data_IF_698447197451
#
_entry.id   IF_698447197451
#
_cell.length_a   1.000
_cell.length_b   1.000
_cell.length_c   1.000
_cell.angle_alpha   90.00
_cell.angle_beta   90.00
_cell.angle_gamma   90.00
#
_symmetry.space_group_name_H-M   'P 1'
#
loop_
_entity.id
_entity.type
_entity.pdbx_description
1 polymer ?
#
# COMPACT_ATOMS: atom_id res chain seq x y z
N UNK A 1 -22.50 -11.79 23.45
CA UNK A 1 -22.35 -10.77 22.06
C UNK A 1 -21.22 -10.84 21.39
N UNK A 2 -21.35 -11.16 20.28
CA UNK A 2 -20.25 -11.27 19.43
C UNK A 2 -19.79 -9.84 18.86
N UNK A 3 -19.37 -9.22 18.86
CA UNK A 3 -19.15 -7.95 18.28
C UNK A 3 -18.03 -8.67 17.09
N UNK A 4 -18.69 -8.61 16.09
CA UNK A 4 -17.84 -9.04 14.88
C UNK A 4 -17.22 -7.56 14.27
N UNK A 5 -15.44 -7.82 14.05
CA UNK A 5 -14.66 -6.26 14.19
C UNK A 5 -14.74 -6.46 12.66
N UNK A 6 -15.72 -6.08 12.06
CA UNK A 6 -15.58 -5.74 10.10
C UNK A 6 -13.96 -5.05 9.91
N UNK A 7 -13.13 -5.38 9.69
CA UNK A 7 -11.80 -5.28 9.10
C UNK A 7 -11.96 -5.02 7.61
N UNK A 8 -12.11 -3.64 7.35
CA UNK A 8 -12.49 -2.75 5.76
C UNK A 8 -11.05 -3.37 5.29
N UNK A 9 -10.97 -4.61 4.72
CA UNK A 9 -9.64 -4.19 3.72
C UNK A 9 -9.67 -3.20 2.99
N UNK A 10 -9.11 -1.96 2.77
CA UNK A 10 -8.72 -1.40 2.26
C UNK A 10 -7.97 -2.08 1.20
N UNK A 11 -9.05 -1.79 0.00
CA UNK A 11 -9.10 -2.44 -1.26
C UNK A 11 -7.88 -1.80 -2.35
N UNK A 12 -6.79 -2.81 -2.63
CA UNK A 12 -6.33 -2.89 -3.55
C UNK A 12 -6.66 -1.94 -4.83
N UNK A 13 -6.74 -0.86 -5.38
CA UNK A 13 -7.13 -0.39 -6.34
C UNK A 13 -6.44 -1.10 -7.53
N UNK A 14 -7.03 -2.26 -8.06
CA UNK A 14 -6.77 -2.85 -9.42
C UNK A 14 -7.11 -1.48 -10.68
N UNK A 15 -6.01 -1.22 -11.05
CA UNK A 15 -6.34 -0.54 -12.01
C UNK A 15 -6.41 -1.52 -13.53
N UNK A 16 -7.54 -1.77 -13.90
CA UNK A 16 -7.94 -2.12 -15.27
C UNK A 16 -7.82 -1.19 -16.00
N UNK A 17 -6.43 -1.21 -17.12
CA UNK A 17 -6.76 -0.67 -17.84
C UNK A 17 -7.14 -1.41 -19.56
N UNK A 18 -8.63 -0.94 -19.62
CA UNK A 18 -9.26 -1.37 -20.47
C UNK A 18 -8.87 -0.67 -21.91
N UNK A 19 -7.82 -1.19 -22.83
CA UNK A 19 -7.75 -0.75 -24.18
C UNK A 19 -8.90 -1.42 -24.70
N UNK A 20 -10.18 -0.58 -24.83
CA UNK A 20 -11.30 -1.07 -26.17
C UNK A 20 -10.91 -0.32 -27.67
N UNK A 21 -10.13 -1.33 -28.37
CA UNK A 21 -10.05 -1.18 -29.48
C UNK A 21 -11.68 -1.26 -30.47
N UNK A 22 -12.18 -0.09 -30.77
CA UNK A 22 -13.11 -0.36 -31.60
C UNK A 22 -12.31 -0.60 -33.08
N UNK A 23 -13.31 -1.42 -33.87
CA UNK A 23 -13.04 -2.15 -35.37
C UNK A 23 -14.44 -1.30 -36.26
N UNK A 24 -14.21 -0.21 -36.40
CA UNK A 24 -15.36 0.18 -37.40
C UNK A 24 -15.24 -0.62 -38.67
N UNK A 25 -15.83 -1.56 -38.84
CA UNK A 25 -15.85 -2.32 -40.18
C UNK A 25 -16.73 -1.28 -41.45
N UNK A 26 -16.14 -0.95 -42.36
CA UNK A 26 -16.85 -0.42 -43.25
C UNK A 26 -16.79 -1.48 -44.31
N UNK A 27 -17.81 -1.68 -44.83
CA UNK A 27 -18.35 -2.98 -45.78
C UNK A 27 -18.46 -1.89 -47.12
N UNK A 28 -17.56 -2.39 -47.98
CA UNK A 28 -18.16 -1.94 -49.38
C UNK A 28 -17.80 -2.96 -50.38
N UNK A 29 -19.10 -3.40 -51.33
CA UNK A 29 -18.76 -4.66 -52.09
C UNK A 29 -17.87 -3.93 -53.59
N UNK A 30 -17.11 -5.33 -54.32
CA UNK A 30 -16.93 -4.65 -55.57
C UNK A 30 -15.81 -6.15 -55.94
N UNK A 31 -16.56 -6.55 -57.07
CA UNK A 31 -16.12 -7.98 -57.64
C UNK A 31 -14.78 -8.34 -58.32
N UNK A 32 -14.23 -9.14 -58.29
CA UNK A 32 -14.25 -9.92 -59.71
C UNK A 32 -12.79 -10.48 -59.44
N UNK A 33 -12.68 -11.89 -59.73
CA UNK A 33 -11.28 -12.97 -60.71
C UNK A 33 -10.14 -12.39 -60.48
N UNK A 34 -9.45 -14.04 -60.32
CA UNK A 34 -8.37 -15.04 -60.66
C UNK A 34 -7.41 -15.59 -60.19
N UNK A 35 -7.66 -16.09 -59.99
CA UNK A 35 -6.46 -17.36 -59.88
C UNK A 35 -4.67 -16.97 -59.64
N UNK A 36 -3.81 -17.88 -59.04
CA UNK A 36 -3.49 -18.99 -58.73
C UNK A 36 -2.45 -19.46 -58.72
N UNK A 37 -2.49 -20.33 -57.41
CA UNK A 37 -1.14 -21.26 -57.13
C UNK A 37 0.16 -20.83 -56.62
N UNK A 38 0.49 -21.01 -55.45
CA UNK A 38 1.13 -22.00 -55.52
C UNK A 38 1.99 -21.95 -53.93
N UNK A 39 1.80 -23.55 -53.47
CA UNK A 39 2.60 -24.04 -52.20
C UNK A 39 3.72 -23.45 -51.92
N UNK A 40 4.13 -23.51 -50.73
CA UNK A 40 5.83 -23.72 -50.67
C UNK A 40 5.17 -24.07 -48.75
N UNK A 41 5.82 -25.48 -48.20
CA UNK A 41 5.72 -25.88 -46.82
C UNK A 41 6.89 -25.35 -46.78
N UNK A 42 6.98 -24.98 -45.16
CA UNK A 42 8.40 -25.06 -44.46
C UNK A 42 7.39 -25.37 -43.37
N UNK A 43 8.90 -26.75 -42.66
CA UNK A 43 8.11 -27.14 -41.59
C UNK A 43 9.06 -26.57 -40.11
N UNK A 44 7.94 -26.52 -39.14
CA UNK A 44 8.97 -26.78 -37.54
C UNK A 44 10.09 -26.53 -37.43
N UNK A 45 9.74 -25.45 -36.13
CA UNK A 45 10.89 -25.68 -35.26
C UNK A 45 9.83 -24.86 -33.96
N UNK A 46 9.72 -26.15 -32.93
CA UNK A 46 9.35 -25.97 -31.70
C UNK A 46 10.41 -25.70 -31.04
N UNK A 47 10.46 -24.66 -30.63
CA UNK A 47 11.84 -24.29 -29.38
C UNK A 47 11.04 -23.81 -27.98
N UNK A 48 11.26 -24.71 -27.40
CA UNK A 48 10.46 -24.96 -25.56
C UNK A 48 11.43 -23.87 -25.41
N UNK A 49 11.23 -22.28 -24.85
CA UNK A 49 11.92 -22.56 -24.07
C UNK A 49 11.51 -21.89 -22.92
N UNK A 50 11.48 -23.13 -21.81
CA UNK A 50 11.49 -23.10 -20.74
C UNK A 50 12.36 -21.91 -20.34
N UNK A 51 11.72 -20.75 -19.74
CA UNK A 51 12.25 -19.76 -18.93
C UNK A 51 11.79 -20.39 -17.54
N UNK A 52 12.84 -20.67 -17.11
CA UNK A 52 12.78 -20.70 -15.16
C UNK A 52 12.69 -19.31 -14.61
N UNK A 53 11.70 -19.30 -14.08
CA UNK A 53 12.03 -17.71 -13.25
C UNK A 53 12.51 -18.48 -11.83
N UNK A 54 13.51 -17.65 -11.89
CA UNK A 54 14.53 -18.17 -10.38
C UNK A 54 13.61 -16.53 -9.99
N UNK A 55 12.64 -16.97 -9.28
CA UNK A 55 11.92 -16.01 -8.38
C UNK A 55 13.36 -15.93 -7.27
N UNK A 56 14.42 -14.82 -7.57
CA UNK A 56 15.08 -14.76 -6.29
C UNK A 56 14.26 -13.45 -5.84
N UNK A 57 13.61 -13.31 -4.93
CA UNK A 57 12.63 -12.64 -4.60
C UNK A 57 13.64 -12.26 -2.74
N UNK A 58 14.65 -11.71 -3.21
CA UNK A 58 15.34 -10.83 -2.51
C UNK A 58 14.47 -10.44 -1.04
N UNK A 59 14.79 -11.03 0.17
CA UNK A 59 13.72 -10.98 0.81
C UNK A 59 14.06 -8.74 1.52
N UNK A 60 12.78 -8.04 1.53
CA UNK A 60 12.79 -6.78 1.64
C UNK A 60 13.49 -6.99 3.55
N UNK A 61 14.60 -6.19 3.65
CA UNK A 61 14.98 -5.46 5.31
C UNK A 61 14.32 -3.96 5.05
N UNK A 62 13.87 -3.83 6.48
CA UNK A 62 13.84 -2.88 6.84
C UNK A 62 15.06 -1.62 7.06
N UNK A 63 16.66 -2.16 6.49
CA UNK A 63 17.57 -1.42 6.13
C UNK A 63 16.78 -0.89 5.05
N UNK A 64 16.16 -1.10 4.03
CA UNK A 64 15.83 -0.49 3.03
C UNK A 64 14.98 1.10 3.16
N UNK A 65 14.55 0.90 4.41
CA UNK A 65 14.22 2.26 5.13
C UNK A 65 14.79 3.19 4.99
N UNK A 66 15.21 3.86 4.64
CA UNK A 66 15.80 5.50 4.56
C UNK A 66 15.52 6.76 4.94
N UNK A 67 14.20 6.79 4.61
CA UNK A 67 13.66 8.18 5.04
C UNK A 67 12.69 8.16 5.83
N UNK A 68 13.15 8.72 6.97
CA UNK A 68 11.92 8.84 8.36
C UNK A 68 10.46 9.44 8.36
N UNK A 69 10.12 8.84 9.17
CA UNK A 69 8.43 9.23 9.26
C UNK A 69 8.28 10.86 9.46
N UNK A 70 9.29 11.96 9.84
CA UNK A 70 9.21 13.10 9.70
C UNK A 70 9.75 13.84 8.91
N UNK A 71 10.41 13.02 8.03
CA UNK A 71 11.00 13.39 6.70
C UNK A 71 9.80 13.53 5.52
N UNK A 72 8.93 12.21 5.54
CA UNK A 72 7.77 11.89 4.75
C UNK A 72 6.68 12.63 5.37
N UNK A 73 6.67 12.90 6.56
CA UNK A 73 5.50 14.00 6.71
C UNK A 73 6.22 15.12 6.58
N UNK A 74 7.16 15.96 6.05
CA UNK A 74 7.32 17.11 5.52
C UNK A 74 7.13 17.30 3.97
N UNK A 75 7.56 15.92 3.45
CA UNK A 75 7.36 15.74 2.58
C UNK A 75 5.60 16.21 1.54
N UNK A 76 4.65 15.50 2.96
CA UNK A 76 3.48 15.77 2.70
C UNK A 76 2.90 17.10 2.48
N UNK A 77 3.34 18.00 3.45
CA UNK A 77 2.86 19.10 4.09
C UNK A 77 3.65 19.77 2.91
N UNK A 78 4.49 19.76 2.32
CA UNK A 78 5.00 20.45 1.62
C UNK A 78 4.05 20.48 0.20
N UNK A 79 3.68 19.25 -0.30
CA UNK A 79 2.45 18.69 -1.34
C UNK A 79 0.88 19.61 -0.50
N UNK A 80 1.24 19.22 0.30
CA UNK A 80 -0.55 19.39 1.09
C UNK A 80 0.00 20.48 2.44
N UNK A 81 -0.32 21.84 2.23
CA UNK A 81 -0.32 22.80 3.34
C UNK A 81 -1.60 23.03 3.78
N UNK A 82 -1.16 22.95 5.27
CA UNK A 82 -2.01 23.20 6.91
C UNK A 82 -2.92 21.95 6.61
N UNK A 83 -2.41 20.72 6.19
CA UNK A 83 -3.34 19.79 6.76
C UNK A 83 -2.98 19.28 7.93
N UNK A 84 -3.98 18.14 8.38
CA UNK A 84 -3.89 17.60 9.85
C UNK A 84 -3.92 15.95 9.15
N UNK A 85 -3.12 15.18 9.90
CA UNK A 85 -2.97 13.79 9.81
C UNK A 85 -3.75 12.96 10.21
N UNK A 86 -4.67 11.93 9.58
CA UNK A 86 -5.23 11.16 10.20
C UNK A 86 -4.65 9.22 10.12
N UNK A 87 -3.64 9.00 9.42
CA UNK A 87 -2.88 8.23 9.25
C UNK A 87 -1.62 8.37 8.46
N UNK A 88 -0.58 6.96 8.95
CA UNK A 88 0.39 7.26 8.30
C UNK A 88 0.49 5.61 8.91
N UNK A 89 1.14 5.18 7.18
CA UNK A 89 1.16 3.68 6.91
C UNK A 89 2.59 3.99 6.26
N UNK A 90 3.43 2.62 6.94
CA UNK A 90 4.52 2.23 6.20
C UNK A 90 4.67 0.88 6.19
N UNK A 91 4.44 0.02 4.67
CA UNK A 91 4.45 -1.24 4.40
C UNK A 91 5.22 -1.62 3.16
N UNK A 92 5.39 -2.75 3.09
CA UNK A 92 6.03 -3.43 1.95
C UNK A 92 5.29 -3.58 0.43
N UNK A 93 5.85 -3.36 -0.54
CA UNK A 93 4.92 -3.37 -1.75
C UNK A 93 5.67 -3.57 -2.96
N UNK A 94 6.04 -4.91 -3.48
CA UNK A 94 6.79 -5.80 -4.28
C UNK A 94 8.52 -5.70 -3.69
N UNK A 95 9.24 -4.49 -4.04
CA UNK A 95 10.44 -4.96 -3.74
C UNK A 95 10.87 -3.32 -2.65
N UNK A 96 9.74 -2.55 -2.47
CA UNK A 96 10.54 -1.46 -1.92
C UNK A 96 9.66 -1.11 -0.54
N UNK A 97 9.79 -0.25 -0.04
CA UNK A 97 8.85 0.47 1.03
C UNK A 97 8.19 1.69 0.76
N UNK A 98 7.12 2.23 1.02
CA UNK A 98 6.58 3.32 1.19
C UNK A 98 5.83 3.83 2.55
N UNK A 99 5.57 4.97 2.63
CA UNK A 99 4.74 5.69 3.44
C UNK A 99 3.68 5.89 2.56
N UNK A 100 2.50 5.13 3.10
CA UNK A 100 1.11 6.18 2.51
C UNK A 100 0.93 7.40 3.64
N UNK A 101 0.13 8.26 3.86
CA UNK A 101 0.00 9.63 4.30
C UNK A 101 -1.17 9.77 3.59
N UNK A 102 -2.71 9.96 4.87
CA UNK A 102 -3.71 10.31 4.95
C UNK A 102 -3.92 11.96 5.87
N UNK A 103 -4.31 13.14 5.32
CA UNK A 103 -4.72 14.23 5.69
C UNK A 103 -5.47 14.44 5.73
N UNK A 104 -6.34 15.78 5.94
CA UNK A 104 -7.40 16.49 5.87
C UNK A 104 -7.69 17.85 6.36
N UNK A 105 -8.42 18.78 5.98
CA UNK A 105 -8.64 20.17 6.40
C UNK A 105 -10.26 19.58 6.07
N UNK A 106 -10.82 20.72 6.63
CA UNK A 106 -12.13 21.09 6.47
C UNK A 106 -12.75 21.43 5.30
N UNK A 107 -12.23 21.08 4.00
CA UNK A 107 -13.15 20.81 3.09
C UNK A 107 -12.62 18.95 2.32
N UNK A 108 -11.41 18.98 2.49
CA UNK A 108 -10.92 18.01 1.44
C UNK A 108 -10.18 16.70 2.50
N UNK A 109 -9.69 15.61 2.09
CA UNK A 109 -9.15 14.87 2.37
C UNK A 109 -7.71 14.42 1.36
N UNK A 110 -6.55 14.19 1.61
CA UNK A 110 -5.23 13.86 0.97
C UNK A 110 -4.54 12.68 1.26
N UNK A 111 -4.30 12.43 0.06
CA UNK A 111 -3.63 10.88 0.15
C UNK A 111 -2.39 11.03 -0.63
N UNK A 112 -0.70 10.78 -0.08
CA UNK A 112 0.36 10.56 -1.08
C UNK A 112 1.06 9.49 -0.46
N UNK A 113 1.49 9.12 -1.56
CA UNK A 113 2.34 7.60 -1.33
C UNK A 113 3.71 8.04 -1.96
N UNK A 114 4.52 7.81 -1.31
CA UNK A 114 5.89 8.21 -0.95
C UNK A 114 6.92 7.20 -0.76
N UNK A 115 7.86 7.28 -1.58
CA UNK A 115 8.83 5.91 -1.61
C UNK A 115 9.75 6.26 -0.26
N UNK A 116 10.04 4.94 0.33
CA UNK A 116 10.65 5.26 1.63
C UNK A 116 12.39 5.15 1.58
N UNK A 117 12.47 5.24 0.53
CA UNK A 117 13.94 4.58 0.52
C UNK A 117 14.98 6.16 -0.54
N UNK A 118 14.12 6.85 -1.18
CA UNK A 118 14.79 8.23 -1.43
C UNK A 118 13.60 9.63 -1.75
N UNK A 119 12.36 9.54 -1.19
CA UNK A 119 11.49 10.60 -0.55
C UNK A 119 10.83 10.49 -1.69
N UNK A 120 10.41 10.11 -2.97
CA UNK A 120 9.95 10.41 -4.22
C UNK A 120 8.38 10.39 -3.81
N UNK A 121 7.65 11.42 -4.35
CA UNK A 121 5.80 11.55 -3.97
C UNK A 121 5.83 10.59 -5.32
N UNK A 122 5.13 9.00 -5.28
CA UNK A 122 5.02 8.37 -6.40
C UNK A 122 3.45 8.72 -7.07
N UNK A 123 2.28 8.88 -5.72
CA UNK A 123 1.05 9.21 -6.05
C UNK A 123 0.27 10.11 -5.11
N UNK A 124 -0.60 10.93 -5.43
CA UNK A 124 -1.28 11.61 -4.71
C UNK A 124 -2.00 12.62 -5.20
N UNK A 125 -3.45 12.20 -4.43
CA UNK A 125 -4.61 12.75 -4.45
C UNK A 125 -5.17 13.85 -3.42
N UNK A 126 -6.72 14.18 -3.94
CA UNK A 126 -7.04 14.97 -2.75
C UNK A 126 -8.16 14.59 -3.17
N UNK A 127 -9.75 14.22 -2.48
CA UNK A 127 -11.29 14.29 -2.63
C UNK A 127 -11.65 15.39 -1.80
N UNK A 128 -13.00 15.81 -2.28
CA UNK A 128 -13.62 16.00 -0.84
C UNK A 128 -14.14 15.71 0.32
N UNK A 129 -13.98 16.45 1.14
CA UNK A 129 -14.28 15.96 2.51
C UNK A 129 -16.03 15.23 2.53
N UNK A 130 -16.40 14.30 2.90
CA UNK A 130 -17.79 13.41 3.25
C UNK A 130 -18.11 13.88 4.15
N UNK A 131 -19.74 13.95 4.47
CA UNK A 131 -20.17 13.91 5.59
C UNK A 131 -19.59 13.23 6.95
N UNK A 132 -19.26 12.00 6.75
CA UNK A 132 -19.38 10.96 7.65
C UNK A 132 -17.37 11.26 8.00
N UNK A 133 -16.84 11.56 7.16
CA UNK A 133 -15.12 11.93 7.66
C UNK A 133 -15.26 13.16 8.47
N UNK A 134 -16.03 14.18 7.97
CA UNK A 134 -16.29 15.60 8.92
C UNK A 134 -15.98 15.10 10.47
N UNK A 135 -16.26 13.83 10.98
CA UNK A 135 -16.22 13.32 12.16
C UNK A 135 -15.18 12.79 13.07
N UNK A 136 -14.09 12.12 11.29
CA UNK A 136 -12.74 11.52 11.58
C UNK A 136 -12.01 12.64 12.76
N UNK A 137 -11.19 12.15 13.64
CA UNK A 137 -10.55 12.58 14.39
C UNK A 137 -8.80 12.31 13.89
N UNK A 138 -7.89 13.44 14.18
CA UNK A 138 -6.30 13.55 13.36
C UNK A 138 -5.68 13.12 14.80
N UNK A 139 -4.71 13.49 14.36
CA UNK A 139 -3.79 12.50 15.28
C UNK A 139 -2.67 13.69 15.84
N UNK A 140 -2.66 13.90 16.78
CA UNK A 140 -1.66 14.91 17.85
C UNK A 140 0.09 14.21 17.59
N UNK A 141 0.34 14.71 16.46
CA UNK A 141 1.82 13.74 16.40
C UNK A 141 2.68 14.54 17.93
N UNK A 142 2.74 15.27 18.03
CA UNK A 142 3.35 15.62 19.44
C UNK A 142 3.23 14.72 20.82
N UNK A 143 2.37 14.18 21.12
CA UNK A 143 2.11 13.36 22.06
C UNK A 143 2.35 11.94 21.45
N UNK A 144 2.29 11.44 20.59
CA UNK A 144 2.44 9.87 19.78
C UNK A 144 3.90 9.79 20.18
N UNK A 145 4.31 8.42 20.50
CA UNK A 145 5.93 7.86 20.93
C UNK A 145 6.24 7.57 19.13
N UNK A 146 7.75 7.56 18.84
CA UNK A 146 7.84 7.31 17.72
C UNK A 146 8.38 5.94 16.87
N UNK A 147 8.09 5.40 15.87
CA UNK A 147 8.34 4.57 15.15
C UNK A 147 8.93 3.14 15.65
N UNK A 148 10.14 3.90 16.18
CA UNK A 148 11.49 3.04 17.15
C UNK A 148 11.09 2.69 18.40
N UNK A 149 10.05 3.32 19.17
CA UNK A 149 9.75 3.25 20.55
C UNK A 149 8.47 2.17 20.21
N UNK A 150 7.84 2.55 19.24
CA UNK A 150 6.59 1.37 18.71
C UNK A 150 7.46 -0.10 18.55
N UNK A 151 8.20 0.20 17.94
CA UNK A 151 8.83 -1.06 17.26
C UNK A 151 9.78 -2.12 18.25
N UNK A 152 10.25 -1.21 19.15
CA UNK A 152 10.87 -1.71 20.47
C UNK A 152 9.74 -2.73 21.14
N UNK A 153 8.33 -1.89 21.02
CA UNK A 153 7.57 -2.88 22.46
C UNK A 153 7.00 -3.73 21.67
N UNK A 154 6.44 -3.71 20.44
CA UNK A 154 5.40 -4.99 19.55
C UNK A 154 7.22 -6.35 19.79
N UNK A 155 8.01 -5.92 18.87
CA UNK A 155 9.20 -6.93 18.99
C UNK A 155 9.40 -8.02 20.41
N UNK A 156 9.54 -6.81 21.13
CA UNK A 156 9.43 -7.60 22.55
C UNK A 156 8.26 -8.42 23.01
N UNK A 157 7.07 -7.67 22.32
CA UNK A 157 5.75 -8.77 22.77
C UNK A 157 5.88 -9.90 22.29
N UNK A 158 6.33 -9.78 20.90
CA UNK A 158 6.21 -11.05 20.05
C UNK A 158 7.69 -11.15 19.07
N UNK A 159 8.29 -12.21 19.65
CA UNK A 159 9.67 -12.38 19.12
C UNK A 159 9.62 -12.61 17.61
N UNK A 160 10.49 -11.41 17.20
CA UNK A 160 10.07 -11.29 15.60
C UNK A 160 10.66 -10.86 14.80
N UNK A 161 10.26 -9.76 13.71
CA UNK A 161 11.00 -8.53 12.48
C UNK A 161 9.96 -8.03 12.64
N UNK A 162 9.58 -6.52 12.73
CA UNK A 162 8.37 -5.59 12.44
C UNK A 162 8.68 -5.70 11.52
N UNK A 163 7.82 -5.63 10.47
CA UNK A 163 7.82 -5.59 9.08
C UNK A 163 7.00 -4.68 8.12
N UNK A 164 5.99 -4.11 8.97
CA UNK A 164 4.94 -3.33 8.84
C UNK A 164 4.57 -2.49 9.78
N UNK A 165 4.17 -1.05 9.84
CA UNK A 165 3.83 -0.11 10.78
C UNK A 165 2.68 1.11 10.32
N UNK A 166 1.74 0.79 11.40
CA UNK A 166 0.49 2.16 11.22
C UNK A 166 0.16 2.90 11.65
N UNK A 167 0.20 3.96 11.55
CA UNK A 167 -0.41 4.86 12.94
C UNK A 167 -1.64 5.36 12.95
N UNK A 168 -2.03 5.62 13.12
CA UNK A 168 -3.82 5.49 13.24
C UNK A 168 -4.52 6.42 14.53
N UNK A 169 -5.46 7.10 13.76
CA UNK A 169 -6.83 7.16 15.15
C UNK A 169 -7.70 6.35 15.29
N UNK A 170 -7.94 5.68 16.16
CA UNK A 170 -9.47 5.03 16.49
C UNK A 170 -10.29 5.58 17.90
N UNK A 171 -11.17 6.32 16.98
CA UNK A 171 -12.18 7.12 18.57
C UNK A 171 -11.46 8.27 18.96
N UNK A 172 -10.80 7.96 20.25
CA UNK A 172 -10.23 9.79 20.41
C UNK A 172 -8.68 8.89 20.57
N UNK A 173 -8.00 8.28 20.33
CA UNK A 173 -6.94 7.86 20.71
C UNK A 173 -5.80 7.44 19.42
N UNK A 174 -4.70 8.08 19.62
CA UNK A 174 -3.84 7.17 18.33
C UNK A 174 -3.22 5.57 18.90
N UNK A 175 -3.45 5.02 17.91
CA UNK A 175 -2.57 3.57 17.63
C UNK A 175 -1.27 3.46 16.94
N UNK A 176 -0.80 2.63 17.37
CA UNK A 176 0.03 2.23 16.47
C UNK A 176 -0.32 0.80 16.23
N UNK A 177 -0.52 0.01 14.83
CA UNK A 177 -0.54 -1.30 14.83
C UNK A 177 0.95 -1.73 13.77
N UNK A 178 1.58 -2.52 14.34
CA UNK A 178 2.85 -3.23 13.89
C UNK A 178 2.70 -4.63 13.56
N UNK A 179 2.67 -4.96 12.70
CA UNK A 179 2.72 -6.28 12.32
C UNK A 179 4.08 -7.28 12.43
N UNK A 180 4.45 -7.83 12.71
CA UNK A 180 5.50 -9.00 13.87
C UNK A 180 5.86 -10.17 13.07
N UNK A 181 6.80 -10.47 12.14
CA UNK A 181 7.13 -11.54 11.45
C UNK A 181 8.13 -12.31 12.30
N UNK A 182 7.47 -13.31 13.20
CA UNK A 182 8.11 -14.37 14.23
C UNK A 182 9.17 -15.28 13.25
N UNK A 183 9.07 -15.61 12.21
CA UNK A 183 9.55 -16.57 10.98
C UNK A 183 8.59 -17.13 10.49
N UNK A 184 7.83 -17.59 11.26
CA UNK A 184 6.21 -19.01 10.36
C UNK A 184 4.71 -18.15 10.38
N UNK A 185 4.58 -16.96 11.32
CA UNK A 185 3.49 -16.37 11.08
C UNK A 185 3.53 -14.83 11.51
N UNK A 186 2.59 -13.66 10.80
CA UNK A 186 2.72 -12.80 11.57
C UNK A 186 1.35 -12.42 12.15
N UNK A 187 1.97 -11.41 13.32
CA UNK A 187 1.23 -10.92 14.58
C UNK A 187 1.49 -9.56 14.50
N UNK A 188 -0.01 -9.02 14.87
CA UNK A 188 -0.18 -7.67 14.60
C UNK A 188 -0.47 -7.26 16.13
N UNK A 189 0.08 -5.99 16.39
CA UNK A 189 0.72 -5.75 17.62
C UNK A 189 0.14 -4.24 17.91
N UNK A 190 -0.99 -3.92 18.41
CA UNK A 190 -1.53 -3.00 18.89
C UNK A 190 -1.32 -1.92 19.67
N UNK A 191 -0.74 -0.83 19.94
CA UNK A 191 0.28 -0.48 20.97
C UNK A 191 -0.67 0.78 21.08
N UNK A 192 -1.30 1.65 21.93
CA UNK A 192 -1.18 2.66 22.44
C UNK A 192 -0.76 3.70 22.33
N UNK A 193 -0.37 5.05 21.58
CA UNK A 193 0.88 5.67 20.57
C UNK A 193 1.19 6.62 22.24
N UNK A 194 0.14 6.84 22.82
CA UNK A 194 0.45 7.97 24.38
C UNK A 194 1.17 7.14 25.31
N UNK A 195 0.34 6.19 25.65
CA UNK A 195 0.21 5.24 27.00
C UNK A 195 1.98 3.95 26.93
N UNK A 196 1.68 4.02 25.72
CA UNK A 196 2.80 2.72 25.16
C UNK A 196 2.30 1.77 25.66
N UNK A 197 1.07 1.50 25.85
CA UNK A 197 0.64 -0.01 26.10
C UNK A 197 0.14 -0.77 25.38
N UNK A 198 0.57 -1.92 25.07
CA UNK A 198 -0.08 -3.23 24.08
C UNK A 198 -1.58 -3.28 24.53
N UNK A 199 -2.56 -3.41 23.57
CA UNK A 199 -4.04 -2.98 23.91
C UNK A 199 -4.48 -4.50 23.73
N UNK A 200 -3.68 -4.84 22.40
CA UNK A 200 -3.73 -6.14 21.69
C UNK A 200 -2.91 -7.05 20.62
N UNK A 201 -2.76 -8.20 20.62
CA UNK A 201 -2.24 -8.92 19.87
C UNK A 201 -2.99 -9.76 19.11
N UNK A 202 -3.19 -9.83 18.01
CA UNK A 202 -3.50 -10.51 16.88
C UNK A 202 -2.53 -11.65 16.33
N UNK A 203 -3.58 -12.60 15.87
CA UNK A 203 -2.77 -14.03 15.19
C UNK A 203 -3.11 -13.67 13.49
N UNK A 204 -2.56 -13.32 12.38
CA UNK A 204 -3.08 -13.98 11.24
C UNK A 204 -3.43 -15.16 10.93
N UNK A 205 -4.24 -15.76 10.90
CA UNK A 205 -4.74 -16.75 10.58
C UNK A 205 -4.37 -17.38 9.16
N UNK A 206 -3.40 -17.72 8.81
CA UNK A 206 -3.30 -18.35 6.98
C UNK A 206 -4.65 -18.89 6.85
#
# INVERSE_FOLDING_TARGET
>A
MKKENLFKAVGALAIGASLGLTVTSCSNSGDDSSKSSQSSKVEKAKKKTKKSANENTAKLKTTDIKLSMSEALNKFDQKFKDTKIKSIDLQAEGNSYFYEIDGMDNNKEYTAKIDANNGKILHSESEKLDLDDRLDKTIDLDNVISRKQATKIAEKKVKGTAEEWKLEQDHNKAYWEITVNDGSKKHEVKIDAETKKVVEVDHEDE
#
